data_IF_603438003312
#
_entry.id   IF_603438003312
#
_cell.length_a   1.000
_cell.length_b   1.000
_cell.length_c   1.000
_cell.angle_alpha   90.00
_cell.angle_beta   90.00
_cell.angle_gamma   90.00
#
_symmetry.space_group_name_H-M   'P 1'
#
loop_
_entity.id
_entity.type
_entity.pdbx_description
1 polymer ?
#
# COMPACT_ATOMS: atom_id res chain seq x y z
N UNK A 1 8.53 3.03 14.66
CA UNK A 1 6.94 2.39 15.63
C UNK A 1 6.42 1.29 15.04
N UNK A 2 6.88 -0.07 15.89
CA UNK A 2 6.14 -1.34 15.37
C UNK A 2 4.69 -0.91 15.54
N UNK A 3 3.75 -1.52 14.73
CA UNK A 3 2.22 -1.04 15.76
C UNK A 3 1.82 -2.05 16.14
N UNK A 4 2.62 -3.02 15.77
CA UNK A 4 2.20 -4.44 16.70
C UNK A 4 2.30 -4.12 18.35
N UNK A 5 3.27 -3.62 18.81
CA UNK A 5 3.48 -3.58 20.17
C UNK A 5 3.28 -2.15 20.55
N UNK A 6 3.36 -1.04 19.96
CA UNK A 6 3.00 0.54 19.96
C UNK A 6 1.19 0.36 19.71
N UNK A 7 0.63 -0.05 19.52
CA UNK A 7 -1.15 -0.16 19.20
C UNK A 7 -1.15 1.25 18.08
N UNK A 8 -1.71 1.85 18.19
CA UNK A 8 -2.20 3.03 17.44
C UNK A 8 -0.44 4.51 17.30
N UNK A 9 -0.25 4.34 16.70
CA UNK A 9 1.26 5.58 16.42
C UNK A 9 0.89 6.73 16.76
N UNK A 10 0.11 7.36 16.41
CA UNK A 10 -0.70 8.85 16.75
C UNK A 10 -0.71 8.23 18.18
N UNK A 11 -1.67 7.93 18.58
CA UNK A 11 -1.51 7.52 19.79
C UNK A 11 -0.60 7.68 21.00
N UNK A 12 0.06 6.87 20.63
CA UNK A 12 1.10 6.43 21.15
C UNK A 12 2.44 7.66 21.03
N UNK A 13 2.17 8.29 19.86
CA UNK A 13 3.18 9.73 19.93
C UNK A 13 2.53 10.90 20.47
N UNK A 14 0.99 11.04 20.53
CA UNK A 14 0.59 11.79 21.62
C UNK A 14 0.97 11.71 23.07
N UNK A 15 0.63 10.44 23.43
CA UNK A 15 1.06 9.99 24.71
C UNK A 15 2.55 10.69 25.40
N UNK A 16 3.37 10.30 24.30
CA UNK A 16 4.83 10.70 25.02
C UNK A 16 4.90 11.90 24.97
N UNK A 17 4.36 12.67 23.79
CA UNK A 17 4.41 14.42 23.99
C UNK A 17 3.89 15.05 25.00
N UNK A 18 2.60 13.99 25.34
CA UNK A 18 2.05 15.09 26.77
C UNK A 18 2.77 14.46 28.52
N UNK A 19 3.51 13.42 28.25
CA UNK A 19 4.16 12.53 29.50
C UNK A 19 6.08 12.96 29.31
N UNK A 20 6.49 13.49 28.40
CA UNK A 20 8.01 13.35 28.35
C UNK A 20 8.35 14.63 27.35
N UNK A 21 7.67 15.63 26.79
CA UNK A 21 8.24 16.87 25.45
C UNK A 21 9.19 17.28 26.41
N UNK A 22 9.13 18.00 27.63
CA UNK A 22 10.39 18.56 28.63
C UNK A 22 11.42 18.08 28.38
N UNK A 23 11.44 16.72 29.31
CA UNK A 23 12.51 15.41 28.79
C UNK A 23 13.39 15.26 27.33
N UNK A 24 12.45 15.08 26.48
CA UNK A 24 12.73 14.62 25.14
C UNK A 24 13.44 16.26 24.25
N UNK A 25 12.98 17.09 25.08
CA UNK A 25 13.66 18.51 24.48
C UNK A 25 15.56 18.57 25.14
N UNK A 26 15.33 18.33 26.30
CA UNK A 26 16.56 18.47 27.62
C UNK A 26 17.17 17.39 26.52
N UNK A 27 17.00 16.32 26.31
CA UNK A 27 17.78 15.56 25.73
C UNK A 27 18.14 15.71 24.72
N UNK A 28 17.84 16.22 23.61
CA UNK A 28 18.03 16.87 22.52
C UNK A 28 18.72 18.40 22.30
N UNK A 29 19.47 18.80 23.00
CA UNK A 29 19.57 19.84 23.69
C UNK A 29 19.43 21.01 23.74
N UNK A 30 17.98 21.24 23.80
CA UNK A 30 17.36 22.33 24.12
C UNK A 30 16.61 22.43 25.60
N UNK A 31 17.60 22.28 25.97
CA UNK A 31 17.15 22.56 27.98
C UNK A 31 16.61 24.03 28.29
N UNK A 32 17.07 25.32 27.66
CA UNK A 32 16.20 26.20 28.18
C UNK A 32 14.87 26.63 27.48
N UNK A 33 14.88 25.61 26.36
CA UNK A 33 13.65 25.60 25.93
C UNK A 33 12.42 24.85 26.86
N UNK A 34 12.85 23.42 27.19
CA UNK A 34 12.24 22.58 27.91
C UNK A 34 12.11 23.41 29.27
N UNK A 35 12.24 24.36 29.85
CA UNK A 35 12.30 24.85 30.99
C UNK A 35 11.11 25.97 30.94
N UNK A 36 11.01 26.26 29.87
CA UNK A 36 10.09 27.19 29.33
C UNK A 36 8.42 26.71 28.82
N UNK A 37 8.38 25.37 29.23
CA UNK A 37 7.38 24.51 29.04
C UNK A 37 6.33 25.04 30.20
N UNK A 38 4.85 25.95 29.83
CA UNK A 38 4.18 25.54 30.89
C UNK A 38 2.81 24.49 30.24
N UNK A 39 3.05 23.69 31.06
CA UNK A 39 2.24 22.37 30.92
C UNK A 39 0.29 22.54 30.48
N UNK A 40 -0.07 24.02 31.41
CA UNK A 40 -1.31 24.18 31.19
C UNK A 40 -1.38 24.97 30.05
N UNK A 41 -0.28 25.47 29.05
CA UNK A 41 -0.52 26.48 27.85
C UNK A 41 -0.29 24.90 26.76
N UNK A 42 0.49 24.09 27.30
CA UNK A 42 0.76 23.21 26.15
C UNK A 42 -0.37 21.71 26.12
N UNK A 43 -1.19 21.05 26.99
CA UNK A 43 -1.53 20.10 26.99
C UNK A 43 -3.24 21.23 25.86
N UNK A 44 -3.71 21.72 25.79
CA UNK A 44 -4.71 22.39 24.95
C UNK A 44 -4.14 22.07 23.56
N UNK A 45 -3.20 22.66 23.38
CA UNK A 45 -2.25 22.99 22.48
C UNK A 45 -2.14 21.50 21.64
N UNK A 46 -1.57 20.71 22.19
CA UNK A 46 -1.73 19.19 22.08
C UNK A 46 -2.91 18.55 21.88
N UNK A 47 -4.36 18.95 22.31
CA UNK A 47 -5.59 18.11 22.25
C UNK A 47 -5.85 18.57 20.96
N UNK A 48 -5.55 19.72 20.58
CA UNK A 48 -5.80 20.30 19.07
C UNK A 48 -4.62 19.47 18.35
N UNK A 49 -3.72 19.20 18.42
CA UNK A 49 -2.92 18.69 17.60
C UNK A 49 -3.21 16.89 17.67
N UNK A 50 -3.65 16.96 18.37
CA UNK A 50 -4.20 15.38 18.39
C UNK A 50 -5.51 15.29 17.37
N UNK A 51 -6.15 16.08 17.74
CA UNK A 51 -7.59 16.60 17.19
C UNK A 51 -7.18 16.32 15.08
N UNK A 52 -6.33 17.23 14.72
CA UNK A 52 -6.25 17.75 13.60
C UNK A 52 -5.07 16.67 12.95
N UNK A 53 -4.46 15.63 13.61
CA UNK A 53 -3.67 14.80 13.53
C UNK A 53 -4.74 13.64 13.42
N UNK A 54 -5.52 13.12 13.98
CA UNK A 54 -6.41 12.37 13.82
C UNK A 54 -7.69 12.30 12.51
N UNK A 55 -8.41 13.92 11.91
CA UNK A 55 -8.99 14.26 11.51
C UNK A 55 -7.82 13.64 10.04
N UNK A 56 -6.71 14.24 10.05
CA UNK A 56 -6.15 14.24 8.71
C UNK A 56 -5.46 12.50 8.44
N UNK A 57 -5.75 12.16 9.22
CA UNK A 57 -5.08 10.38 9.17
C UNK A 57 -6.40 9.50 8.64
N UNK A 58 -7.85 10.29 8.78
CA UNK A 58 -8.81 9.88 8.36
C UNK A 58 -9.03 10.94 6.64
N UNK A 59 -8.95 11.92 6.67
CA UNK A 59 -9.29 12.15 5.72
C UNK A 59 -8.61 12.69 4.38
N UNK A 60 -7.09 12.83 4.99
CA UNK A 60 -5.74 13.34 4.53
C UNK A 60 -5.66 11.50 3.76
N UNK A 61 -5.85 10.47 3.83
CA UNK A 61 -5.34 9.14 3.18
C UNK A 61 -5.40 9.00 2.06
N UNK A 62 -3.90 9.31 1.07
CA UNK A 62 -3.99 9.64 -0.01
C UNK A 62 -4.00 7.70 -0.82
N UNK A 63 -5.59 7.48 -1.45
CA UNK A 63 -5.72 6.13 -1.78
C UNK A 63 -5.99 6.60 -3.25
N UNK A 64 -5.82 5.22 -3.98
CA UNK A 64 -6.06 5.75 -5.27
C UNK A 64 -7.02 4.63 -5.88
N UNK A 65 -7.73 5.02 -7.01
CA UNK A 65 -8.62 3.68 -7.70
C UNK A 65 -7.52 4.14 -9.29
N UNK A 66 -7.65 2.73 -9.42
CA UNK A 66 -7.36 2.12 -10.61
C UNK A 66 -8.84 1.28 -11.16
N UNK A 67 -8.77 1.43 -12.77
CA UNK A 67 -9.83 0.43 -13.30
C UNK A 67 -9.53 -0.80 -13.38
N UNK A 68 -10.19 -1.93 -12.76
CA UNK A 68 -10.24 -3.18 -13.00
C UNK A 68 -9.26 -3.49 -14.45
N UNK A 69 -9.26 -2.93 -15.41
CA UNK A 69 -8.31 -3.51 -16.53
C UNK A 69 -9.16 -3.57 -17.49
N UNK A 70 -8.89 -3.85 -18.95
CA UNK A 70 -10.21 -4.00 -19.90
C UNK A 70 -9.78 -5.58 -19.69
N UNK A 71 -9.06 -6.54 -19.75
CA UNK A 71 -8.97 -8.01 -19.99
C UNK A 71 -8.94 -8.60 -17.93
N UNK A 72 -10.08 -9.52 -17.69
CA UNK A 72 -10.13 -9.76 -16.56
C UNK A 72 -10.06 -11.42 -16.63
N UNK A 73 -9.25 -11.90 -16.00
CA UNK A 73 -9.29 -13.75 -15.36
C UNK A 73 -9.59 -13.99 -14.24
N UNK A 74 -10.71 -14.51 -13.87
CA UNK A 74 -11.00 -15.43 -12.96
C UNK A 74 -9.95 -15.96 -11.91
N UNK A 75 -9.68 -16.41 -10.98
CA UNK A 75 -8.84 -16.80 -9.99
C UNK A 75 -9.16 -17.84 -8.74
N UNK A 76 -10.31 -17.40 -9.09
CA UNK A 76 -11.29 -18.14 -7.46
C UNK A 76 -11.78 -17.16 -6.69
N UNK A 77 -11.27 -16.58 -5.21
CA UNK A 77 -11.85 -15.42 -4.88
C UNK A 77 -11.03 -14.21 -5.15
N UNK A 78 -10.17 -13.99 -6.06
CA UNK A 78 -9.74 -13.30 -6.51
C UNK A 78 -9.71 -13.05 -8.34
N UNK A 79 -9.57 -11.88 -8.79
CA UNK A 79 -9.35 -11.67 -10.30
C UNK A 79 -8.14 -11.08 -10.72
N UNK A 80 -7.29 -11.59 -11.90
CA UNK A 80 -6.24 -11.11 -12.80
C UNK A 80 -6.80 -9.84 -13.54
N UNK A 81 -6.71 -8.20 -13.12
CA UNK A 81 -7.28 -7.48 -14.29
C UNK A 81 -6.08 -7.15 -15.17
N UNK A 82 -6.13 -6.91 -16.33
CA UNK A 82 -4.84 -6.59 -17.36
C UNK A 82 -5.28 -5.40 -17.52
N UNK A 83 -3.75 -4.28 -18.19
CA UNK A 83 -4.30 -2.93 -18.70
C UNK A 83 -3.08 -2.42 -18.97
N UNK A 84 -3.29 -1.76 -20.90
CA UNK A 84 -2.08 -1.23 -21.17
C UNK A 84 -2.80 0.68 -20.72
N UNK A 85 -1.83 0.62 -19.25
CA UNK A 85 -1.68 2.25 -19.10
C UNK A 85 -1.12 3.23 -19.78
N UNK A 86 -1.32 4.31 -19.87
CA UNK A 86 -0.60 5.54 -19.78
C UNK A 86 -0.70 6.53 -18.63
N UNK A 87 0.22 7.24 -18.30
CA UNK A 87 0.50 7.45 -17.01
C UNK A 87 0.79 8.93 -17.29
N UNK A 88 1.01 9.71 -17.09
CA UNK A 88 1.15 11.03 -16.74
C UNK A 88 2.50 11.63 -18.02
N UNK A 89 3.85 11.94 -17.43
CA UNK A 89 4.83 12.89 -18.19
C UNK A 89 5.01 11.60 -19.83
N UNK A 90 4.19 10.90 -20.23
CA UNK A 90 4.81 9.82 -20.91
C UNK A 90 5.04 8.37 -20.22
N UNK A 91 4.94 8.18 -19.24
CA UNK A 91 4.75 6.79 -18.39
C UNK A 91 3.93 6.04 -18.51
N UNK A 92 4.09 4.57 -18.66
CA UNK A 92 3.29 3.88 -18.66
C UNK A 92 3.51 2.57 -19.04
N UNK A 93 2.44 1.46 -19.58
CA UNK A 93 3.07 0.07 -19.70
C UNK A 93 1.58 -0.79 -19.21
N UNK A 94 2.18 -2.45 -18.92
CA UNK A 94 1.21 -3.31 -18.71
C UNK A 94 0.91 -2.72 -16.79
N UNK A 95 -0.08 -2.99 -16.90
CA UNK A 95 -0.70 -2.75 -15.19
C UNK A 95 -1.31 -4.07 -15.04
N UNK A 96 -1.22 -4.78 -14.27
CA UNK A 96 -1.83 -6.16 -13.02
C UNK A 96 -2.33 -5.43 -12.29
N UNK A 97 -3.94 -5.70 -11.71
CA UNK A 97 -4.57 -5.88 -11.15
C UNK A 97 -4.73 -6.85 -10.16
N UNK A 98 -4.92 -7.13 -9.06
CA UNK A 98 -5.80 -8.20 -8.26
C UNK A 98 -6.86 -7.46 -7.33
N UNK A 99 -8.05 -7.87 -7.76
CA UNK A 99 -9.07 -7.87 -7.31
C UNK A 99 -9.57 -9.01 -6.72
N UNK A 100 -10.87 -8.54 -5.58
CA UNK A 100 -11.16 -9.58 -4.75
C UNK A 100 -12.75 -8.59 -4.45
N UNK A 101 -13.63 -9.29 -3.51
CA UNK A 101 -14.72 -9.15 -3.68
C UNK A 101 -14.95 -8.58 -1.61
N UNK A 102 -15.09 -7.32 -1.39
CA UNK A 102 -15.12 -7.00 0.19
C UNK A 102 -16.04 -6.17 0.29
N UNK A 103 -17.28 -6.94 0.95
CA UNK A 103 -18.63 -6.09 1.21
C UNK A 103 -19.69 -5.95 0.14
N UNK A 104 -19.49 -7.43 -0.90
CA UNK A 104 -20.22 -7.01 -2.21
C UNK A 104 -19.76 -6.33 -2.95
N UNK A 105 -18.22 -5.64 -2.82
CA UNK A 105 -17.55 -4.48 -3.70
C UNK A 105 -17.01 -4.95 -4.47
N UNK A 106 -16.35 -5.31 -6.11
CA UNK A 106 -15.25 -5.15 -6.30
C UNK A 106 -14.62 -4.06 -5.78
N UNK A 107 -13.42 -4.34 -4.85
CA UNK A 107 -12.31 -3.69 -4.66
C UNK A 107 -10.84 -4.28 -5.36
N UNK A 108 -9.79 -3.14 -5.39
CA UNK A 108 -8.45 -3.50 -6.07
C UNK A 108 -7.74 -3.93 -4.98
N UNK A 109 -7.54 -4.94 -4.86
CA UNK A 109 -6.65 -5.52 -3.62
C UNK A 109 -4.83 -5.15 -3.74
N UNK A 110 -4.10 -5.31 -5.14
CA UNK A 110 -3.18 -4.75 -5.33
C UNK A 110 -2.57 -4.70 -6.33
N UNK A 111 -2.00 -3.75 -7.04
CA UNK A 111 -1.63 -2.84 -8.09
C UNK A 111 0.00 -3.38 -8.81
N UNK A 112 -0.15 -3.45 -9.96
CA UNK A 112 1.13 -4.40 -10.07
C UNK A 112 1.68 -3.01 -11.63
N UNK A 113 2.03 -1.54 -11.22
CA UNK A 113 2.17 -0.89 -12.63
C UNK A 113 3.32 -1.17 -12.71
N UNK A 114 3.79 -2.40 -14.04
CA UNK A 114 4.73 -2.17 -14.74
C UNK A 114 5.62 -1.21 -15.77
N UNK A 115 5.63 -0.06 -15.51
CA UNK A 115 6.00 0.86 -16.48
C UNK A 115 7.26 1.17 -16.59
N UNK A 116 7.21 1.68 -18.01
CA UNK A 116 8.34 2.19 -18.81
C UNK A 116 8.99 2.90 -17.83
N UNK A 117 8.60 3.90 -17.38
CA UNK A 117 9.93 5.17 -16.30
C UNK A 117 9.88 4.79 -14.82
N UNK A 118 8.70 4.48 -14.29
CA UNK A 118 8.18 4.18 -12.47
C UNK A 118 7.68 3.47 -12.33
N UNK A 119 8.44 2.19 -12.67
CA UNK A 119 7.47 0.99 -12.10
C UNK A 119 6.98 0.49 -10.64
N UNK A 120 6.49 0.07 -10.84
CA UNK A 120 5.98 0.42 -8.72
C UNK A 120 4.60 -0.85 -8.90
N UNK A 121 4.35 -1.42 -7.62
CA UNK A 121 3.42 -1.70 -6.83
C UNK A 121 2.55 -1.36 -5.55
N UNK A 122 2.03 -1.14 -5.72
CA UNK A 122 0.91 -0.74 -4.24
C UNK A 122 0.42 -2.05 -3.34
N UNK A 123 0.40 -1.65 -2.71
CA UNK A 123 -0.76 -2.76 -1.31
C UNK A 123 -1.45 -1.43 -0.83
N UNK A 124 -2.85 -2.49 -1.19
CA UNK A 124 -4.05 -2.03 -1.03
C UNK A 124 -4.08 -0.26 -1.64
N UNK A 125 -4.29 0.14 -2.96
CA UNK A 125 -4.51 1.09 -3.48
C UNK A 125 -5.99 2.03 -2.92
N UNK A 126 -7.11 1.08 -2.39
CA UNK A 126 -7.95 1.49 -2.07
C UNK A 126 -7.89 1.37 -0.73
N UNK A 127 -6.90 0.89 0.85
CA UNK A 127 -6.66 1.33 2.08
C UNK A 127 -5.54 2.08 2.49
N UNK A 128 -4.22 0.98 1.69
CA UNK A 128 -2.85 1.99 2.39
C UNK A 128 -2.24 2.02 1.96
N UNK A 129 -2.19 2.04 0.50
CA UNK A 129 -1.75 2.93 -0.87
C UNK A 129 -0.51 2.88 -0.53
N UNK A 130 0.35 1.99 0.38
CA UNK A 130 1.49 2.09 -0.20
C UNK A 130 2.51 1.28 -1.28
N UNK A 131 2.83 2.54 -2.12
CA UNK A 131 3.67 2.46 -3.21
C UNK A 131 5.01 2.04 -2.91
N UNK A 132 5.59 0.70 -3.58
CA UNK A 132 6.98 0.59 -3.57
C UNK A 132 7.13 0.36 -5.37
N UNK A 133 8.50 1.19 -5.27
CA UNK A 133 9.24 1.53 -6.35
C UNK A 133 10.17 0.75 -7.10
N UNK A 134 10.35 -0.03 -8.43
CA UNK A 134 11.36 -1.00 -8.51
C UNK A 134 12.52 0.40 -9.12
N UNK A 135 13.81 -0.48 -8.59
CA UNK A 135 14.78 0.05 -9.32
C UNK A 135 14.89 -0.83 -10.52
N UNK A 136 15.02 -0.09 -11.71
CA UNK A 136 14.87 -0.73 -13.38
C UNK A 136 16.61 -1.30 -13.27
N UNK A 137 17.72 -1.03 -12.40
CA UNK A 137 19.18 -1.60 -12.95
C UNK A 137 19.11 -3.01 -11.98
N UNK A 138 18.08 -3.05 -10.84
CA UNK A 138 17.98 -4.61 -10.18
C UNK A 138 16.78 -5.21 -10.75
N UNK A 139 15.67 -4.60 -11.09
CA UNK A 139 14.80 -5.18 -12.03
C UNK A 139 14.52 -4.51 -13.24
N UNK A 140 14.94 -4.83 -14.12
CA UNK A 140 14.89 -4.75 -15.58
C UNK A 140 13.58 -4.89 -16.64
N UNK A 141 13.32 -6.32 -16.07
CA UNK A 141 11.44 -6.59 -16.41
C UNK A 141 10.66 -6.40 -15.49
N UNK A 142 9.96 -5.30 -15.03
CA UNK A 142 9.24 -5.54 -14.14
C UNK A 142 7.37 -6.33 -14.32
N UNK A 143 7.46 -6.43 -15.53
CA UNK A 143 6.47 -7.61 -16.02
C UNK A 143 6.54 -8.85 -15.51
N UNK A 144 7.83 -9.30 -16.04
CA UNK A 144 8.45 -10.45 -15.81
C UNK A 144 8.27 -10.83 -14.14
N UNK A 145 9.39 -9.73 -13.33
CA UNK A 145 9.03 -10.07 -11.82
C UNK A 145 8.19 -9.86 -10.91
N UNK A 146 7.02 -9.16 -11.69
CA UNK A 146 5.74 -9.57 -11.03
C UNK A 146 5.18 -10.76 -11.00
N UNK A 147 5.25 -11.37 -12.35
CA UNK A 147 4.72 -12.96 -12.43
C UNK A 147 5.49 -13.79 -11.43
N UNK A 148 6.77 -13.46 -11.52
CA UNK A 148 8.02 -14.21 -10.89
C UNK A 148 6.74 -14.27 -9.29
N UNK A 149 7.13 -13.16 -9.16
CA UNK A 149 6.11 -13.29 -7.40
C UNK A 149 4.99 -14.03 -7.59
N UNK A 150 4.44 -13.94 -8.22
CA UNK A 150 2.77 -15.00 -8.05
C UNK A 150 3.27 -16.70 -8.08
N UNK A 151 3.62 -16.26 -9.16
CA UNK A 151 4.63 -17.79 -9.57
C UNK A 151 5.08 -18.43 -8.21
N UNK A 152 5.99 -17.66 -7.51
CA UNK A 152 6.73 -18.14 -6.29
C UNK A 152 5.77 -18.23 -5.19
N UNK A 153 4.55 -18.07 -5.24
CA UNK A 153 3.45 -18.02 -4.23
C UNK A 153 3.66 -16.82 -2.90
N UNK A 154 3.80 -16.02 -3.45
CA UNK A 154 3.88 -15.00 -2.77
C UNK A 154 2.78 -13.92 -2.24
N UNK A 155 1.19 -14.19 -3.34
CA UNK A 155 -0.16 -13.55 -3.21
C UNK A 155 -0.35 -14.00 -1.62
N UNK A 156 -0.93 -14.67 -0.94
CA UNK A 156 -1.19 -14.63 0.15
C UNK A 156 -0.31 -13.96 1.14
N UNK A 157 1.04 -13.34 1.20
CA UNK A 157 1.86 -12.52 2.07
C UNK A 157 1.42 -11.25 1.66
N UNK A 158 1.46 -11.32 0.56
CA UNK A 158 1.41 -9.53 -0.52
C UNK A 158 -0.18 -8.98 0.15
N UNK A 159 -1.33 -9.81 0.01
CA UNK A 159 -2.84 -9.97 0.68
C UNK A 159 -2.42 -9.57 2.21
N UNK A 160 -1.85 -10.63 2.67
CA UNK A 160 -2.02 -9.80 4.53
C UNK A 160 -1.24 -8.65 4.63
N UNK A 161 0.02 -8.57 3.84
CA UNK A 161 0.36 -7.32 3.98
C UNK A 161 -0.69 -5.91 3.64
N UNK A 162 -0.98 -6.30 2.75
CA UNK A 162 -2.19 -4.76 2.09
C UNK A 162 -3.41 -5.18 2.82
N UNK A 163 -3.13 -5.44 4.25
CA UNK A 163 -4.79 -5.65 4.89
C UNK A 163 -5.74 -6.64 4.61
N UNK A 164 -5.79 -7.65 3.86
CA UNK A 164 -7.01 -8.32 3.45
C UNK A 164 -6.06 -10.22 4.13
N UNK A 165 -6.04 -10.27 5.20
CA UNK A 165 -5.81 -11.78 5.75
C UNK A 165 -6.79 -12.55 5.21
N UNK A 166 -8.05 -12.12 5.24
CA UNK A 166 -9.40 -13.00 4.80
C UNK A 166 -9.58 -13.44 3.58
N UNK A 167 -8.79 -12.44 2.48
CA UNK A 167 -8.78 -12.99 1.31
C UNK A 167 -7.75 -13.96 1.10
N UNK A 168 -6.71 -13.47 1.71
CA UNK A 168 -5.20 -14.19 1.84
C UNK A 168 -5.04 -15.88 2.13
N UNK A 169 -6.71 -16.21 2.91
CA UNK A 169 -6.25 -17.37 4.02
C UNK A 169 -7.42 -18.19 2.86
N UNK A 170 -8.19 -17.45 1.79
CA UNK A 170 -9.09 -17.94 1.20
C UNK A 170 -8.78 -18.44 -0.34
N UNK A 171 -7.31 -18.23 -0.54
CA UNK A 171 -6.71 -18.09 -2.17
C UNK A 171 -6.77 -19.78 -2.40
N UNK A 172 -7.22 -20.16 -3.54
CA UNK A 172 -6.94 -21.36 -4.16
C UNK A 172 -5.36 -21.08 -5.39
N UNK A 173 -4.40 -21.54 -4.59
CA UNK A 173 -3.24 -21.44 -4.93
C UNK A 173 -2.79 -22.51 -6.15
N UNK A 174 -3.51 -23.06 -5.99
CA UNK A 174 -3.53 -24.29 -7.48
C UNK A 174 -4.32 -24.31 -8.36
N UNK A 175 -5.54 -23.19 -8.27
CA UNK A 175 -6.29 -22.38 -9.49
C UNK A 175 -5.65 -21.44 -10.09
N UNK A 176 -4.80 -20.86 -8.78
CA UNK A 176 -4.10 -19.70 -9.17
C UNK A 176 -2.96 -20.07 -10.30
N UNK A 177 -2.08 -20.97 -10.02
CA UNK A 177 -1.26 -21.14 -10.71
C UNK A 177 -1.45 -21.83 -12.07
N UNK A 178 -2.57 -22.57 -11.73
CA UNK A 178 -3.36 -22.91 -13.25
C UNK A 178 -3.32 -21.56 -14.21
N UNK A 179 -4.05 -20.49 -13.70
CA UNK A 179 -4.75 -19.25 -14.62
C UNK A 179 -3.22 -18.28 -14.68
N UNK A 180 -1.98 -18.49 -14.30
CA UNK A 180 -0.82 -17.56 -14.21
C UNK A 180 -0.35 -17.45 -15.74
N UNK A 181 -0.73 -18.79 -16.42
CA UNK A 181 -0.32 -18.45 -17.66
C UNK A 181 -0.98 -18.21 -18.82
N UNK A 182 -2.57 -18.16 -18.82
CA UNK A 182 -3.20 -17.39 -19.16
C UNK A 182 -3.15 -16.21 -19.30
N UNK A 183 -3.12 -15.66 -17.69
CA UNK A 183 -2.24 -14.19 -17.72
C UNK A 183 -1.30 -13.77 -18.47
N UNK A 184 -0.23 -14.28 -18.27
CA UNK A 184 1.36 -14.04 -18.86
C UNK A 184 0.92 -13.99 -20.68
N UNK A 185 -0.20 -15.05 -20.96
CA UNK A 185 -0.17 -14.91 -22.47
C UNK A 185 -0.68 -14.03 -23.11
N UNK A 186 -1.89 -13.42 -22.19
CA UNK A 186 -2.93 -12.26 -22.73
C UNK A 186 -1.99 -11.00 -22.14
N UNK A 187 -1.30 -10.74 -21.24
CA UNK A 187 -0.46 -9.52 -21.18
C UNK A 187 0.73 -9.54 -22.08
N UNK A 188 1.43 -10.70 -22.66
CA UNK A 188 1.73 -10.73 -23.89
C UNK A 188 1.40 -9.80 -25.38
N UNK A 189 0.30 -10.54 -25.63
CA UNK A 189 -0.66 -9.97 -26.77
C UNK A 189 -0.46 -8.39 -26.46
N UNK A 190 -1.07 -8.08 -25.46
CA UNK A 190 -1.53 -6.47 -24.79
C UNK A 190 -0.21 -5.35 -25.33
N UNK A 191 1.09 -6.11 -24.88
CA UNK A 191 2.28 -5.97 -25.40
C UNK A 191 2.96 -5.83 -26.73
N UNK A 192 2.19 -6.68 -27.41
CA UNK A 192 2.75 -6.81 -28.94
C UNK A 192 1.75 -5.96 -30.03
N UNK A 193 0.70 -5.56 -29.35
CA UNK A 193 -0.36 -4.89 -30.05
C UNK A 193 -0.14 -3.42 -29.97
#
# INVERSE_FOLDING_TARGET
LDPTVTGNPLRWTMTQLRRKLPAMLGRAGYEQIALQIDPSQLMPTLDEVEAKACEMAISKRRTVRHNRGTDVIEAGNIRFGLEMRVAGQGDGGMAIHVLGDIAGQEIELLAFDCFRIYPHYHYGPRYKNERIYLDKTLVPDPFKWALNQFKGGKLPAMLTRAGYPTVAAALDEGLIAEKLPEVEARAQTMLSA
#
